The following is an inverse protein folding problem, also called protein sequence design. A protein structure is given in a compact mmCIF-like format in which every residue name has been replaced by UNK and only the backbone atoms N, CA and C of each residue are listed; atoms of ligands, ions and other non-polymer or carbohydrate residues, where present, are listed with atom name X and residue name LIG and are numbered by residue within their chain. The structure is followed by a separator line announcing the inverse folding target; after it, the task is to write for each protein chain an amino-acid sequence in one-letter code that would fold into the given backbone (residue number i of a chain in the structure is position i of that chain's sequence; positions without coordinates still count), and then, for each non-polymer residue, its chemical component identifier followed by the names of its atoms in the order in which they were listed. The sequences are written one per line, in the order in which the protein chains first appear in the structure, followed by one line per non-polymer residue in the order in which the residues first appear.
data_IF_007001693537
#
_entry.id   IF_007001693537
#
_cell.length_a   1.000
_cell.length_b   1.000
_cell.length_c   1.000
_cell.angle_alpha   90.00
_cell.angle_beta   90.00
_cell.angle_gamma   90.00
#
_symmetry.space_group_name_H-M   'P 1'
#
loop_
_entity.id
_entity.type
_entity.pdbx_description
1 polymer ?
#
# COMPACT_ATOMS: atom_id res chain seq x y z
N UNK A 1 9.68 16.18 -2.08
CA UNK A 1 9.00 16.65 -3.69
C UNK A 1 8.30 17.41 -3.44
N UNK A 2 7.34 18.03 -2.38
CA UNK A 2 6.33 18.72 -2.42
C UNK A 2 5.31 18.41 -3.56
N UNK A 3 5.25 17.33 -4.25
CA UNK A 3 4.52 16.68 -5.15
C UNK A 3 2.65 16.70 -4.04
N UNK A 4 1.84 16.66 -4.79
CA UNK A 4 0.83 16.56 -4.39
C UNK A 4 -0.59 15.84 -5.09
N UNK A 5 -1.00 14.87 -4.91
CA UNK A 5 -2.40 14.53 -5.73
C UNK A 5 -3.80 14.72 -4.81
N UNK A 6 -4.69 15.20 -5.89
CA UNK A 6 -6.22 15.37 -5.27
C UNK A 6 -6.52 14.05 -4.85
N UNK A 7 -7.91 13.99 -4.74
CA UNK A 7 -8.42 12.40 -4.22
C UNK A 7 -9.02 12.29 -5.91
N UNK A 8 -8.83 12.91 -6.80
CA UNK A 8 -9.68 12.94 -8.41
C UNK A 8 -8.39 12.45 -9.21
N UNK A 9 -7.18 12.97 -9.17
CA UNK A 9 -5.70 12.37 -9.43
C UNK A 9 -5.19 10.76 -8.88
N UNK A 10 -5.79 10.91 -7.71
CA UNK A 10 -5.45 9.25 -7.04
C UNK A 10 -6.06 8.37 -7.54
N UNK A 11 -7.77 8.57 -7.73
CA UNK A 11 -8.89 7.28 -8.15
C UNK A 11 -8.30 7.55 -9.75
N UNK A 12 -7.50 8.18 -10.80
CA UNK A 12 -7.39 8.08 -12.00
C UNK A 12 -6.08 7.40 -12.10
N UNK A 13 -4.86 7.30 -10.79
CA UNK A 13 -4.15 6.65 -10.84
C UNK A 13 -4.27 5.46 -10.77
N UNK A 14 -5.14 5.26 -9.36
CA UNK A 14 -5.66 3.99 -9.23
C UNK A 14 -5.82 2.88 -10.46
N UNK A 15 -6.78 3.96 -10.89
CA UNK A 15 -7.70 2.94 -12.28
C UNK A 15 -6.56 2.68 -13.50
N UNK A 16 -5.63 3.61 -13.81
CA UNK A 16 -4.03 3.15 -14.02
C UNK A 16 -3.30 1.87 -13.98
N UNK A 17 -3.16 1.86 -12.21
CA UNK A 17 -2.28 0.93 -11.69
C UNK A 17 -2.89 -0.19 -12.17
N UNK A 18 -4.34 -0.35 -11.38
CA UNK A 18 -4.83 -1.98 -11.95
C UNK A 18 -4.91 -2.30 -13.10
N UNK A 19 -4.75 -1.15 -14.19
CA UNK A 19 -5.15 -1.93 -15.50
C UNK A 19 -4.36 -2.15 -16.31
N UNK A 20 -3.09 -1.74 -15.97
CA UNK A 20 -1.60 -1.57 -15.68
C UNK A 20 -1.39 -3.00 -15.31
N UNK A 21 -1.59 -3.61 -14.33
CA UNK A 21 -1.48 -4.72 -13.31
C UNK A 21 -1.79 -6.07 -14.35
N UNK A 22 -3.00 -5.72 -14.28
CA UNK A 22 -3.79 -6.80 -15.58
C UNK A 22 -3.11 -6.63 -16.61
N UNK A 23 -2.65 -6.37 -17.25
CA UNK A 23 -1.88 -6.19 -18.40
C UNK A 23 -0.66 -7.14 -18.30
N UNK A 24 -0.10 -6.96 -16.98
CA UNK A 24 0.89 -8.11 -16.60
C UNK A 24 1.33 -9.24 -15.96
N UNK A 25 -0.18 -9.47 -16.11
CA UNK A 25 -0.98 -11.22 -15.71
C UNK A 25 -1.55 -11.08 -14.73
N UNK A 26 -1.63 -9.59 -13.32
CA UNK A 26 -2.19 -10.09 -12.30
C UNK A 26 -3.39 -10.17 -12.22
N UNK A 27 -4.28 -11.29 -11.46
CA UNK A 27 -5.04 -11.98 -11.60
C UNK A 27 -5.98 -11.61 -9.94
N UNK A 28 -7.00 -11.55 -9.97
CA UNK A 28 -7.87 -11.30 -9.01
C UNK A 28 -6.97 -12.59 -7.74
N UNK A 29 -6.85 -12.36 -6.68
CA UNK A 29 -6.53 -13.33 -5.38
C UNK A 29 -4.98 -13.61 -5.83
N UNK A 30 -4.46 -13.05 -6.60
CA UNK A 30 -2.88 -12.74 -6.78
C UNK A 30 -2.29 -12.47 -5.68
N UNK A 31 -1.23 -12.25 -5.42
CA UNK A 31 -0.84 -12.31 -3.84
C UNK A 31 0.17 -11.01 -4.78
N UNK A 32 0.20 -9.76 -4.38
CA UNK A 32 0.84 -8.31 -4.63
C UNK A 32 1.91 -7.78 -3.39
N UNK A 33 3.29 -8.23 -3.59
CA UNK A 33 4.20 -7.46 -2.25
C UNK A 33 4.33 -6.14 -2.55
N UNK A 34 4.81 -5.31 -1.92
CA UNK A 34 5.10 -3.98 -1.82
C UNK A 34 6.15 -3.60 -0.95
N UNK A 35 7.09 -3.69 -1.06
CA UNK A 35 8.41 -3.76 -0.76
C UNK A 35 8.80 -2.24 -0.97
N UNK A 36 8.33 -1.02 -0.12
CA UNK A 36 8.43 0.52 -0.67
C UNK A 36 8.44 0.92 0.61
N UNK A 37 9.63 2.28 0.69
CA UNK A 37 9.39 3.20 1.93
C UNK A 37 8.18 3.95 1.97
N UNK A 38 8.16 4.94 2.85
CA UNK A 38 6.88 6.04 2.85
C UNK A 38 6.88 6.97 1.33
N UNK A 39 6.40 6.69 0.39
CA UNK A 39 6.27 7.48 -0.91
C UNK A 39 4.70 7.69 -1.57
N UNK A 40 4.57 9.05 -2.38
CA UNK A 40 3.35 9.08 -2.62
C UNK A 40 2.16 8.00 -3.67
N UNK A 41 3.45 6.96 -4.37
CA UNK A 41 2.98 6.09 -4.83
C UNK A 41 2.74 4.67 -4.18
N UNK A 42 2.62 4.49 -2.84
CA UNK A 42 2.64 3.78 -2.27
C UNK A 42 1.00 3.14 -2.12
N UNK A 43 -0.11 4.49 -1.96
CA UNK A 43 -1.17 4.17 -2.07
C UNK A 43 -2.01 3.81 -2.92
N UNK A 44 -1.31 4.32 -4.97
CA UNK A 44 -1.63 4.22 -5.46
C UNK A 44 -1.26 2.68 -6.38
N UNK A 45 -0.37 1.99 -5.65
CA UNK A 45 0.00 0.47 -5.83
C UNK A 45 -1.08 -0.32 -5.05
N UNK A 46 -0.90 -0.10 -3.94
CA UNK A 46 -1.97 -0.74 -2.73
C UNK A 46 -3.34 -0.78 -3.01
N UNK A 47 -3.95 0.14 -3.88
CA UNK A 47 -5.49 0.34 -4.39
C UNK A 47 -5.54 0.18 -5.71
N UNK A 48 -4.46 0.19 -6.25
CA UNK A 48 -4.64 -0.55 -7.58
C UNK A 48 -4.69 -1.99 -7.76
N UNK A 49 -4.02 -2.69 -7.25
CA UNK A 49 -3.69 -4.04 -6.97
C UNK A 49 -5.31 -4.74 -6.28
N UNK A 50 -5.89 -3.83 -5.00
CA UNK A 50 -6.70 -4.14 -4.45
C UNK A 50 -7.93 -3.85 -5.63
N UNK A 51 -7.87 -3.44 -6.14
CA UNK A 51 -9.30 -2.90 -7.48
C UNK A 51 -9.24 -3.60 -8.12
N UNK A 52 -8.49 -4.85 -8.50
CA UNK A 52 -8.20 -5.92 -9.42
C UNK A 52 -8.55 -7.44 -8.69
N UNK A 53 -8.62 -6.96 -7.70
CA UNK A 53 -8.82 -7.97 -6.34
C UNK A 53 -8.16 -8.80 -5.96
N UNK A 54 -6.33 -8.16 -6.35
CA UNK A 54 -5.37 -8.89 -5.79
C UNK A 54 -5.37 -8.57 -4.16
N UNK A 55 -4.46 -9.22 -3.29
CA UNK A 55 -4.74 -9.56 -1.91
C UNK A 55 -2.69 -8.81 -2.22
N UNK A 56 -2.62 -7.43 -1.16
CA UNK A 56 -2.18 -7.00 -1.00
C UNK A 56 -0.73 -7.26 0.23
N UNK A 57 0.03 -7.70 0.43
CA UNK A 57 1.05 -8.08 1.76
C UNK A 57 1.95 -6.71 1.52
N UNK A 58 2.73 -6.30 2.23
CA UNK A 58 3.68 -5.64 2.67
C UNK A 58 4.26 -5.75 3.44
N UNK A 59 6.03 -5.72 2.97
CA UNK A 59 7.42 -5.61 4.25
C UNK A 59 8.00 -4.58 4.25
N UNK A 60 9.25 -4.94 5.53
CA UNK A 60 9.76 -3.70 5.38
C UNK A 60 11.15 -3.45 4.79
N UNK A 61 11.53 -2.10 4.10
CA UNK A 61 12.19 -1.79 3.04
C UNK A 61 13.53 -2.30 3.94
N UNK A 62 13.69 -2.58 4.87
CA UNK A 62 14.89 -2.30 5.73
C UNK A 62 15.29 -4.39 5.70
N UNK A 63 14.49 -5.24 5.21
CA UNK A 63 14.54 -6.61 5.09
C UNK A 63 15.55 -6.82 4.50
N UNK A 64 16.31 -7.74 4.91
CA UNK A 64 17.89 -8.73 4.37
C UNK A 64 17.01 -9.75 3.58
N UNK A 65 17.70 -10.38 2.03
CA UNK A 65 17.42 -10.79 1.20
C UNK A 65 16.82 -12.03 1.96
N UNK A 66 17.04 -12.57 2.71
CA UNK A 66 16.30 -13.85 3.27
C UNK A 66 15.14 -13.95 4.19
N UNK A 67 15.25 -12.45 4.67
CA UNK A 67 13.69 -12.45 5.09
C UNK A 67 13.20 -11.81 4.66
N UNK A 68 13.11 -11.13 3.58
CA UNK A 68 11.84 -10.90 2.36
C UNK A 68 11.36 -12.13 1.48
N UNK A 69 12.33 -13.28 1.36
CA UNK A 69 12.32 -14.61 0.96
C UNK A 69 11.90 -14.94 1.45
N UNK A 70 11.71 -15.44 2.96
CA UNK A 70 10.93 -15.89 3.63
C UNK A 70 9.19 -15.42 3.76
N UNK A 71 9.39 -14.13 3.71
CA UNK A 71 7.91 -13.66 3.79
C UNK A 71 7.22 -13.64 2.11
N UNK A 72 8.13 -13.84 1.03
CA UNK A 72 7.52 -14.05 -0.35
C UNK A 72 7.12 -15.25 -0.27
N UNK A 73 7.69 -16.10 0.20
CA UNK A 73 7.19 -17.86 -0.06
C UNK A 73 5.99 -18.20 1.13
N UNK A 74 6.33 -17.94 2.29
CA UNK A 74 5.18 -18.18 3.09
C UNK A 74 3.90 -17.08 2.98
N UNK A 75 3.49 -15.85 2.24
CA UNK A 75 2.21 -15.39 1.32
C UNK A 75 1.93 -15.75 0.60
N UNK A 76 2.97 -16.48 -0.35
CA UNK A 76 2.58 -16.85 -1.27
C UNK A 76 2.67 -16.03 -2.00
N UNK A 77 3.45 -14.80 -2.64
CA UNK A 77 3.26 -13.23 -3.50
C UNK A 77 3.99 -14.17 -4.55
N UNK A 78 3.17 -13.65 -6.11
CA UNK A 78 2.92 -13.80 -7.29
C UNK A 78 4.19 -13.04 -7.87
N UNK A 79 4.05 -11.70 -7.10
CA UNK A 79 4.83 -10.28 -7.65
C UNK A 79 4.98 -10.04 -6.45
N UNK A 80 6.14 -8.87 -6.87
CA UNK A 80 6.48 -7.78 -5.91
C UNK A 80 6.80 -6.12 -6.89
N UNK A 81 6.38 -5.11 -6.02
CA UNK A 81 6.64 -3.75 -6.44
C UNK A 81 7.42 -3.66 -5.52
N UNK A 82 8.63 -2.96 -6.18
CA UNK A 82 9.68 -2.32 -5.24
C UNK A 82 10.41 -0.99 -5.43
N UNK A 83 10.99 -0.18 -4.76
CA UNK A 83 11.98 0.60 -4.40
C UNK A 83 13.27 0.36 -5.46
N UNK A 84 13.66 1.72 -6.33
CA UNK A 84 15.04 1.41 -7.31
C UNK A 84 15.89 1.28 -6.35
N UNK A 85 15.94 1.73 -5.22
CA UNK A 85 17.06 1.97 -4.41
C UNK A 85 17.06 0.15 -3.30
N UNK A 86 15.96 -0.28 -3.47
CA UNK A 86 15.90 -1.33 -2.86
C UNK A 86 15.72 -2.64 -4.01
N UNK A 87 15.83 -2.31 -4.94
CA UNK A 87 15.95 -3.61 -6.20
C UNK A 87 16.59 -4.33 -6.33
N UNK A 88 17.77 -4.34 -5.49
CA UNK A 88 18.89 -5.31 -5.69
C UNK A 88 18.64 -6.35 -4.93
N UNK A 89 17.91 -6.52 -3.30
CA UNK A 89 17.52 -7.01 -2.01
C UNK A 89 16.28 -7.76 -3.01
N UNK A 90 15.25 -7.05 -3.54
CA UNK A 90 14.28 -7.66 -3.88
C UNK A 90 14.34 -8.42 -5.08
N UNK A 91 15.05 -8.10 -5.96
CA UNK A 91 15.59 -9.54 -7.14
C UNK A 91 16.39 -10.64 -6.92
N UNK A 92 17.48 -10.88 -5.32
CA UNK A 92 17.66 -11.76 -5.58
C UNK A 92 16.71 -12.42 -4.14
N UNK A 93 15.72 -11.82 -3.34
CA UNK A 93 15.14 -12.66 -2.81
C UNK A 93 13.60 -13.12 -3.86
N UNK A 94 13.66 -12.25 -4.49
CA UNK A 94 12.48 -13.08 -5.77
C UNK A 94 12.87 -14.19 -6.47
N UNK A 95 14.08 -14.72 -6.61
CA UNK A 95 14.72 -15.83 -7.24
C UNK A 95 14.64 -16.54 -6.60
N UNK A 96 15.49 -16.65 -4.61
CA UNK A 96 14.68 -17.39 -3.80
C UNK A 96 13.13 -18.31 -3.47
N UNK A 97 12.52 -16.67 -3.97
CA UNK A 97 11.02 -17.79 -3.74
C UNK A 97 10.21 -18.27 -5.02
N UNK A 98 10.89 -17.84 -5.92
CA UNK A 98 10.42 -17.92 -7.47
C UNK A 98 8.98 -17.26 -7.80
N UNK A 99 8.94 -15.99 -7.51
CA UNK A 99 8.03 -14.97 -7.92
C UNK A 99 8.18 -14.67 -9.13
N UNK A 100 7.16 -14.38 -9.99
CA UNK A 100 6.57 -14.38 -11.59
C UNK A 100 7.06 -13.39 -12.03
N UNK A 101 7.53 -12.06 -11.34
CA UNK A 101 7.10 -10.95 -11.39
C UNK A 101 8.08 -9.69 -10.66
N UNK A 102 9.04 -8.94 -11.27
CA UNK A 102 9.17 -7.72 -10.20
C UNK A 102 9.43 -6.66 -10.50
N UNK A 103 8.17 -5.79 -9.79
CA UNK A 103 8.46 -4.05 -11.14
C UNK A 103 9.40 -3.30 -9.99
N UNK A 104 9.67 -2.58 -10.79
CA UNK A 104 10.67 -1.38 -10.31
C UNK A 104 9.90 0.02 -10.09
N UNK A 105 9.82 -0.07 -9.12
CA UNK A 105 8.65 1.01 -8.56
C UNK A 105 8.51 2.69 -9.96
N UNK A 106 9.67 2.69 -10.37
CA UNK A 106 9.73 4.20 -11.14
C UNK A 106 9.38 3.96 -12.45
N UNK A 107 9.72 2.96 -12.84
CA UNK A 107 9.69 2.33 -14.50
C UNK A 107 8.58 2.43 -14.61
N UNK A 108 7.70 1.22 -13.39
CA UNK A 108 6.58 0.78 -13.57
C UNK A 108 5.11 1.94 -12.77
N UNK A 109 5.53 2.90 -12.34
CA UNK A 109 4.70 4.31 -12.43
C UNK A 109 4.82 5.06 -13.69
N UNK A 110 5.89 5.11 -14.71
CA UNK A 110 6.25 5.67 -16.04
C UNK A 110 4.93 4.67 -17.08
N UNK A 111 5.34 3.63 -16.89
CA UNK A 111 4.61 2.95 -17.34
C UNK A 111 2.65 2.84 -17.08
N UNK A 112 2.51 2.54 -15.89
CA UNK A 112 0.71 2.89 -15.99
C UNK A 112 0.35 4.23 -16.09
N UNK A 113 1.29 5.94 -16.26
CA UNK A 113 0.91 6.78 -16.70
C UNK A 113 0.69 7.06 -17.89
N UNK A 114 1.61 5.62 -19.15
CA UNK A 114 0.61 5.98 -20.38
C UNK A 114 -0.69 4.55 -20.56
N UNK A 115 -0.93 4.33 -19.69
CA UNK A 115 -1.87 3.51 -19.68
C UNK A 115 -3.14 4.10 -19.44
N UNK A 116 -4.16 3.93 -20.62
CA UNK A 116 -5.57 4.64 -20.71
C UNK A 116 -6.52 3.89 -19.61
N UNK A 117 -5.91 3.01 -18.41
CA UNK A 117 -7.07 2.84 -17.68
C UNK A 117 -8.15 1.83 -18.25
N UNK A 118 -7.85 1.06 -19.55
CA UNK A 118 -9.07 0.45 -19.70
C UNK A 118 -9.34 -0.79 -19.66
N UNK A 119 -8.68 -1.66 -19.07
CA UNK A 119 -8.19 -2.65 -18.80
C UNK A 119 -9.20 -3.14 -17.25
N UNK A 120 -9.16 -1.97 -16.33
CA UNK A 120 -9.56 -1.75 -15.62
C UNK A 120 -11.31 -1.73 -15.66
N UNK A 121 -12.49 -2.23 -16.27
CA UNK A 121 -13.87 -2.33 -16.26
C UNK A 121 -14.78 -2.05 -14.93
N UNK A 122 -14.33 -2.04 -13.98
CA UNK A 122 -14.96 -2.32 -12.72
C UNK A 122 -13.91 -2.54 -11.50
N UNK A 123 -14.31 -1.95 -10.46
CA UNK A 123 -13.76 -1.98 -9.16
C UNK A 123 -14.00 -3.82 -8.75
N UNK A 124 -12.92 -4.28 -8.19
CA UNK A 124 -13.36 -6.17 -7.98
C UNK A 124 -14.77 -5.31 -6.79
N UNK A 125 -15.54 -6.30 -6.93
CA UNK A 125 -16.16 -6.54 -5.71
C UNK A 125 -16.35 -8.12 -5.25
N UNK A 126 -16.17 -8.14 -4.33
CA UNK A 126 -16.09 -9.92 -3.63
C UNK A 126 -17.97 -9.94 -3.26
N UNK A 127 -17.77 -11.38 -3.51
CA UNK A 127 -19.29 -12.35 -3.46
C UNK A 127 -19.31 -12.74 -1.89
N UNK A 128 -18.43 -12.43 -1.59
CA UNK A 128 -18.13 -13.10 0.38
C UNK A 128 -17.21 -11.98 0.59
N UNK A 129 -17.72 -11.12 1.35
CA UNK A 129 -16.69 -10.07 2.32
C UNK A 129 -15.84 -10.44 3.08
N UNK A 130 -15.45 -11.50 3.26
CA UNK A 130 -14.25 -12.33 4.32
C UNK A 130 -12.91 -12.71 3.25
N UNK A 131 -13.43 -12.98 2.08
CA UNK A 131 -12.34 -12.48 0.98
C UNK A 131 -11.39 -11.65 1.87
N UNK A 132 -10.17 -12.00 1.50
CA UNK A 132 -8.54 -11.69 2.26
C UNK A 132 -8.47 -10.18 0.87
N UNK A 133 -8.02 -9.41 1.59
CA UNK A 133 -7.41 -7.77 0.48
C UNK A 133 -6.22 -7.43 1.16
N UNK A 134 -5.88 -7.63 2.02
CA UNK A 134 -4.61 -7.45 2.55
C UNK A 134 -3.92 -8.69 3.64
N UNK A 135 -2.54 -8.76 3.52
CA UNK A 135 -2.02 -9.58 4.48
C UNK A 135 -0.73 -9.34 4.99
N UNK A 136 -0.88 -7.73 6.14
CA UNK A 136 0.24 -7.76 6.66
C UNK A 136 1.22 -8.77 8.02
N UNK A 137 2.57 -8.48 8.06
CA UNK A 137 3.27 -9.46 8.42
C UNK A 137 3.40 -8.77 10.38
N UNK A 138 3.26 -9.95 11.00
CA UNK A 138 3.48 -9.45 12.70
C UNK A 138 4.36 -10.59 13.24
N UNK A 139 5.36 -9.72 13.97
CA UNK A 139 6.39 -10.74 15.01
C UNK A 139 4.92 -11.60 15.71
N UNK A 140 3.99 -11.42 16.03
CA UNK A 140 3.50 -12.25 16.88
C UNK A 140 3.80 -11.95 18.66
N UNK A 141 3.51 -12.60 19.27
CA UNK A 141 3.69 -13.00 20.51
C UNK A 141 5.04 -13.86 21.00
N UNK A 142 5.29 -14.57 19.68
CA UNK A 142 5.84 -16.09 20.19
C UNK A 142 6.36 -16.52 18.39
N UNK A 143 7.53 -16.49 18.57
CA UNK A 143 8.13 -17.76 17.07
C UNK A 143 8.26 -16.32 15.86
N UNK A 144 8.23 -17.20 14.50
CA UNK A 144 8.45 -16.72 13.14
C UNK A 144 7.20 -15.59 13.09
N UNK A 145 7.72 -14.40 12.09
CA UNK A 145 6.73 -14.29 11.81
C UNK A 145 5.48 -14.52 11.07
N UNK A 146 4.67 -13.94 10.91
CA UNK A 146 3.26 -14.66 10.57
C UNK A 146 2.43 -13.51 9.48
N UNK A 147 1.64 -14.19 8.41
CA UNK A 147 0.98 -13.40 7.81
C UNK A 147 -0.83 -13.18 8.51
N UNK A 148 -0.83 -11.95 8.64
CA UNK A 148 -2.41 -11.60 8.94
C UNK A 148 -3.44 -11.06 8.43
N UNK A 149 -3.99 -12.18 7.69
CA UNK A 149 -5.25 -11.92 6.84
C UNK A 149 -6.06 -11.22 7.12
N UNK A 150 -6.28 -9.86 6.56
CA UNK A 150 -7.50 -9.05 6.48
C UNK A 150 -8.16 -9.20 5.68
N UNK A 151 -9.62 -9.19 5.97
CA UNK A 151 -10.96 -9.20 4.61
C UNK A 151 -11.28 -8.06 4.60
N UNK A 152 -11.93 -7.82 3.57
CA UNK A 152 -12.73 -6.65 2.78
C UNK A 152 -13.79 -6.27 3.57
N UNK A 153 -14.47 -6.76 4.38
CA UNK A 153 -15.26 -6.74 6.16
C UNK A 153 -14.17 -6.40 6.92
N UNK A 154 -13.49 -6.60 7.27
CA UNK A 154 -12.54 -5.96 8.37
C UNK A 154 -11.79 -4.96 8.22
N UNK A 155 -11.32 -4.56 7.25
CA UNK A 155 -10.04 -3.49 6.75
C UNK A 155 -11.49 -2.17 6.32
N UNK A 156 -12.76 -2.33 5.80
CA UNK A 156 -13.50 -1.35 5.99
C UNK A 156 -14.06 -1.29 7.39
N UNK A 157 -14.42 -2.12 8.09
CA UNK A 157 -15.00 -1.93 9.46
C UNK A 157 -14.08 -1.10 9.97
N UNK A 158 -12.75 -1.13 10.11
CA UNK A 158 -11.51 -0.64 11.08
C UNK A 158 -11.71 0.88 10.67
N UNK A 159 -11.63 0.81 9.16
CA UNK A 159 -11.62 2.35 8.56
C UNK A 159 -12.83 3.05 9.41
N UNK A 160 -13.80 2.58 9.14
CA UNK A 160 -15.48 2.89 9.85
C UNK A 160 -15.38 3.18 11.35
N UNK A 161 -14.85 2.47 12.35
CA UNK A 161 -14.76 2.27 13.49
C UNK A 161 -13.55 3.85 14.08
N UNK A 162 -12.83 4.07 13.02
CA UNK A 162 -11.59 5.17 13.64
C UNK A 162 -11.61 6.20 13.03
N UNK A 163 -12.65 6.30 11.95
CA UNK A 163 -13.42 7.31 11.25
C UNK A 163 -14.54 7.78 12.04
N UNK A 164 -15.25 7.37 12.94
CA UNK A 164 -16.04 7.56 14.07
C UNK A 164 -16.21 8.74 14.46
N UNK A 165 -17.00 9.43 14.77
CA UNK A 165 -16.92 10.96 15.69
C UNK A 165 -17.13 11.05 17.59
N UNK A 166 -17.28 9.27 17.46
CA UNK A 166 -17.69 8.80 18.92
C UNK A 166 -16.39 8.18 19.22
N UNK A 167 -15.70 7.83 18.65
CA UNK A 167 -14.56 7.59 18.64
C UNK A 167 -13.53 8.53 18.81
N UNK A 168 -13.15 8.83 17.47
CA UNK A 168 -12.40 9.90 17.00
C UNK A 168 -12.73 11.45 16.49
N UNK A 169 -13.22 12.25 17.51
CA UNK A 169 -13.97 13.67 17.31
C UNK A 169 -13.06 14.42 15.56
N UNK A 170 -12.72 13.78 15.03
CA UNK A 170 -11.96 14.67 13.38
C UNK A 170 -13.21 15.70 13.16
N UNK A 171 -12.07 16.20 12.92
CA UNK A 171 -12.52 17.83 12.24
C UNK A 171 -12.81 17.37 10.15
N UNK A 172 -13.84 17.53 9.27
CA UNK A 172 -13.83 17.22 7.85
C UNK A 172 -12.98 18.13 7.30
N UNK A 173 -11.77 18.71 7.86
CA UNK A 173 -11.12 19.48 7.40
C UNK A 173 -9.69 19.29 7.99
N UNK A 174 -9.30 18.25 8.12
CA UNK A 174 -8.45 17.23 8.58
C UNK A 174 -7.24 17.30 8.26
N UNK A 175 -6.31 18.18 8.21
CA UNK A 175 -4.70 17.66 7.41
C UNK A 175 -3.91 17.68 8.97
N UNK A 176 -3.50 15.91 8.24
CA UNK A 176 -2.69 15.16 8.96
C UNK A 176 -1.31 14.86 8.59
N UNK A 177 -0.42 14.15 9.60
CA UNK A 177 0.61 13.95 9.20
C UNK A 177 1.22 12.53 8.85
N UNK A 178 0.94 11.98 7.59
CA UNK A 178 1.49 10.44 7.58
C UNK A 178 3.17 10.64 7.85
N UNK A 179 4.12 10.32 9.39
CA UNK A 179 5.18 9.70 9.51
C UNK A 179 5.46 8.29 9.87
N UNK A 180 4.16 7.46 10.02
CA UNK A 180 4.14 5.96 10.11
C UNK A 180 4.47 5.22 8.98
N UNK A 181 5.51 4.10 9.55
CA UNK A 181 5.71 3.36 7.96
C UNK A 181 4.70 2.61 7.50
N UNK A 182 4.47 2.94 6.10
CA UNK A 182 2.84 2.73 5.60
C UNK A 182 2.95 1.31 5.11
N UNK A 183 4.24 0.29 5.35
CA UNK A 183 4.51 -1.15 5.17
C UNK A 183 3.74 -1.61 6.66
N UNK A 184 3.98 -1.00 7.51
CA UNK A 184 3.22 -1.49 8.84
C UNK A 184 1.73 -1.42 8.98
N UNK A 185 0.84 -2.28 9.69
CA UNK A 185 -0.34 -2.40 9.86
C UNK A 185 -1.28 -0.85 9.96
N UNK A 186 -1.08 -0.33 11.32
CA UNK A 186 -1.18 1.04 11.97
C UNK A 186 -1.27 2.41 10.88
N UNK A 187 0.35 2.38 10.39
CA UNK A 187 0.30 3.28 8.89
C UNK A 187 -0.98 3.03 8.38
N UNK A 188 -1.25 1.74 7.92
CA UNK A 188 -1.58 1.26 6.34
C UNK A 188 -3.30 1.65 6.85
N UNK A 189 -3.73 1.33 7.68
CA UNK A 189 -4.99 1.65 8.86
C UNK A 189 -5.29 2.64 8.81
N UNK A 190 -4.55 4.08 8.92
CA UNK A 190 -4.92 5.14 9.65
C UNK A 190 -4.56 6.11 8.82
N UNK A 191 -3.60 6.00 7.91
CA UNK A 191 -3.30 7.14 6.75
C UNK A 191 -3.64 6.60 5.31
N UNK A 192 -3.89 5.44 5.48
CA UNK A 192 -4.20 5.06 4.05
C UNK A 192 -5.75 4.49 4.13
N UNK A 193 -6.03 3.78 5.29
CA UNK A 193 -7.46 3.48 5.52
C UNK A 193 -8.58 4.47 5.52
N UNK A 194 -8.04 4.73 6.99
CA UNK A 194 -9.26 5.88 7.77
C UNK A 194 -8.98 7.37 6.98
N UNK A 195 -8.17 8.25 7.38
CA UNK A 195 -7.67 9.26 6.20
C UNK A 195 -8.47 9.37 5.08
N UNK A 196 -8.08 7.68 3.91
CA UNK A 196 -9.04 8.24 2.89
C UNK A 196 -10.06 8.25 2.65
N UNK A 197 -10.46 7.29 3.70
CA UNK A 197 -12.34 7.58 3.82
C UNK A 197 -12.76 9.03 4.18
N UNK A 198 -12.09 9.50 5.27
CA UNK A 198 -12.23 10.97 5.91
C UNK A 198 -12.36 11.77 4.86
N UNK A 199 -11.41 11.80 3.59
CA UNK A 199 -11.43 12.82 2.63
C UNK A 199 -10.26 13.46 3.13
N UNK A 200 -9.60 13.23 4.28
CA UNK A 200 -8.22 14.26 4.55
C UNK A 200 -7.45 14.42 3.77
N UNK A 201 -6.78 15.45 4.54
CA UNK A 201 -5.26 15.91 3.40
C UNK A 201 -4.12 15.50 4.33
N UNK A 202 -3.70 14.69 3.87
CA UNK A 202 -2.61 13.32 4.53
C UNK A 202 -1.17 14.31 3.89
N UNK A 203 -0.50 14.76 4.90
CA UNK A 203 1.30 14.75 4.60
C UNK A 203 1.98 14.04 4.63
N UNK A 204 2.49 13.25 3.26
CA UNK A 204 3.29 11.85 4.06
C UNK A 204 4.80 12.55 3.85
N UNK A 205 5.82 11.90 5.11
CA UNK A 205 6.72 12.20 5.65
C UNK A 205 7.59 10.90 5.06
N UNK A 206 8.74 10.81 4.25
CA UNK A 206 9.61 9.65 4.04
C UNK A 206 10.05 9.05 5.21
N UNK A 207 10.67 9.82 6.27
CA UNK A 207 11.30 9.71 7.31
C UNK A 207 11.07 10.45 8.55
N UNK A 208 10.98 10.10 9.77
CA UNK A 208 11.49 11.53 10.67
C UNK A 208 12.67 12.20 10.73
N UNK A 209 12.73 13.47 10.34
CA UNK A 209 13.75 14.41 10.91
C UNK A 209 12.56 15.45 11.40
N UNK A 210 13.20 16.26 12.55
CA UNK A 210 12.85 16.55 13.86
C UNK A 210 12.69 18.45 12.94
N UNK A 211 13.46 18.85 11.96
CA UNK A 211 13.13 19.64 11.94
C UNK A 211 12.20 19.75 10.61
N UNK A 212 12.73 18.84 9.61
CA UNK A 212 11.45 19.20 8.75
C UNK A 212 9.97 18.73 9.00
N UNK A 213 9.95 17.83 10.20
CA UNK A 213 8.68 17.58 10.74
C UNK A 213 7.91 19.09 11.09
N UNK A 214 8.71 19.55 12.29
CA UNK A 214 8.28 21.22 12.53
C UNK A 214 8.02 22.53 10.84
N UNK A 215 9.16 22.42 10.48
CA UNK A 215 8.42 22.94 9.38
C UNK A 215 7.45 22.44 8.46
N UNK A 216 6.82 21.04 8.60
CA UNK A 216 6.20 20.46 8.08
C UNK A 216 4.56 20.96 8.42
N UNK A 217 4.67 21.04 10.41
CA UNK A 217 3.65 21.60 10.54
C UNK A 217 3.05 22.98 10.69
N UNK A 218 4.33 23.78 10.64
CA UNK A 218 3.90 25.05 10.43
C UNK A 218 3.31 25.56 8.65
N UNK A 219 3.91 25.20 7.96
CA UNK A 219 3.45 25.20 6.14
C UNK A 219 2.24 24.88 6.50
N UNK A 220 1.84 23.34 6.83
CA UNK A 220 0.59 22.69 6.34
C UNK A 220 -0.56 22.97 7.22
N UNK A 221 -0.06 23.69 8.79
CA UNK A 221 -1.42 23.51 9.55
C UNK A 221 -2.28 22.32 9.82
N UNK A 222 -0.80 21.43 10.31
CA UNK A 222 -1.03 19.95 10.32
C UNK A 222 -1.65 20.09 12.27
#
# INVERSE_FOLDING_TARGET
TGETYTYTDLITLIKKCGSALLQAGVKPKDVVLLHLPNIMQYPVYLYGAQAIGAVVTTANPGYTVDELAYQLIDSSAKYIITDSKLYHTAIEAARKANVEHVFESVEFFNDLLKDDGSKLKGVYSPTDPTEAICMPYSSGTTGVSKGVLQSHYNYIGHALSLGSKEFMQWDKRLVTLSLLPLFHAFGLAVNVGMHFYLGSKVILLQGFEPEQLLKTIEKYKV
#
